data_IF_837558326327
#
_entry.id   IF_837558326327
#
_cell.length_a   1.000
_cell.length_b   1.000
_cell.length_c   1.000
_cell.angle_alpha   90.00
_cell.angle_beta   90.00
_cell.angle_gamma   90.00
#
_symmetry.space_group_name_H-M   'P 1'
#
loop_
_entity.id
_entity.type
_entity.pdbx_description
1 polymer ?
#
# COMPACT_ATOMS: atom_id res chain seq x y z
N UNK A 1 -12.14 52.81 -4.94
CA UNK A 1 -10.81 53.49 -4.96
C UNK A 1 -9.89 52.38 -4.73
N UNK A 2 -8.50 52.33 -5.61
CA UNK A 2 -7.48 51.30 -5.56
C UNK A 2 -7.29 50.35 -6.71
N UNK A 3 -7.09 51.00 -8.43
CA UNK A 3 -5.74 51.06 -8.54
C UNK A 3 -5.12 50.10 -9.00
N UNK A 4 -5.40 50.23 -10.49
CA UNK A 4 -5.00 48.96 -11.61
C UNK A 4 -3.59 49.63 -12.10
N UNK A 5 -2.43 49.10 -11.20
CA UNK A 5 -1.13 49.19 -11.79
C UNK A 5 -0.63 48.86 -13.08
N UNK A 6 -0.59 48.92 -14.37
CA UNK A 6 -0.29 48.29 -15.74
C UNK A 6 1.40 48.46 -15.91
N UNK A 7 1.91 46.88 -15.93
CA UNK A 7 3.67 47.24 -16.20
C UNK A 7 3.94 47.67 -17.41
N UNK A 8 3.07 47.63 -18.39
CA UNK A 8 3.69 47.75 -20.15
C UNK A 8 4.27 48.85 -20.59
N UNK A 9 4.62 49.71 -19.89
CA UNK A 9 4.92 50.63 -20.75
C UNK A 9 6.84 51.12 -20.41
N UNK A 10 7.46 50.72 -19.98
CA UNK A 10 9.24 50.55 -20.01
C UNK A 10 10.34 50.53 -20.92
N UNK A 11 9.51 49.01 -21.74
CA UNK A 11 10.78 48.84 -22.68
C UNK A 11 10.84 49.15 -23.94
N UNK A 12 10.45 50.32 -24.32
CA UNK A 12 10.36 51.17 -25.93
C UNK A 12 11.71 52.09 -25.76
N UNK A 13 12.08 52.77 -24.68
CA UNK A 13 12.89 53.90 -24.56
C UNK A 13 14.62 53.57 -24.70
N UNK A 14 14.84 52.50 -24.47
CA UNK A 14 16.55 51.85 -24.43
C UNK A 14 17.09 51.48 -26.00
N UNK A 15 16.51 51.53 -27.08
CA UNK A 15 17.15 51.34 -28.32
C UNK A 15 17.49 52.53 -29.19
N UNK A 16 17.27 53.64 -28.74
CA UNK A 16 17.59 54.57 -29.21
C UNK A 16 19.09 55.71 -29.14
N UNK A 17 20.11 54.69 -28.39
CA UNK A 17 21.35 55.08 -28.01
C UNK A 17 22.64 54.71 -28.80
N UNK A 18 22.69 53.95 -29.48
CA UNK A 18 24.03 53.13 -29.85
C UNK A 18 23.71 52.69 -31.31
N UNK A 19 23.66 54.12 -32.12
CA UNK A 19 23.84 54.42 -33.19
C UNK A 19 24.78 55.89 -33.36
N UNK A 20 26.24 55.86 -32.57
CA UNK A 20 26.69 56.53 -32.89
C UNK A 20 28.03 56.13 -32.50
N UNK A 21 29.29 56.30 -33.59
CA UNK A 21 30.37 55.96 -33.62
C UNK A 21 30.75 54.46 -33.61
N UNK A 22 31.15 54.08 -35.30
CA UNK A 22 32.68 53.51 -35.64
C UNK A 22 32.43 54.25 -36.91
N UNK A 23 33.15 55.01 -37.00
CA UNK A 23 33.96 55.75 -38.63
C UNK A 23 34.72 56.11 -38.18
N UNK A 24 36.50 55.08 -38.53
CA UNK A 24 37.47 55.62 -38.38
C UNK A 24 38.18 54.35 -39.18
N UNK A 25 38.43 53.81 -40.20
CA UNK A 25 39.63 52.97 -39.86
C UNK A 25 40.31 53.38 -40.79
N UNK A 26 41.62 53.67 -40.42
CA UNK A 26 42.90 54.22 -40.52
C UNK A 26 44.12 53.62 -41.42
N UNK A 27 44.30 54.43 -42.66
CA UNK A 27 45.37 53.85 -43.40
C UNK A 27 46.78 54.05 -42.73
N UNK A 28 47.54 52.59 -42.20
CA UNK A 28 48.59 52.82 -41.55
C UNK A 28 49.52 51.56 -42.48
N UNK A 29 49.98 51.77 -43.36
CA UNK A 29 50.87 51.28 -44.45
C UNK A 29 52.63 51.25 -43.81
N UNK A 30 52.77 50.23 -42.65
CA UNK A 30 54.41 50.16 -43.00
C UNK A 30 54.74 48.66 -42.55
N UNK A 31 55.76 48.14 -43.50
CA UNK A 31 56.60 46.67 -43.39
C UNK A 31 56.30 45.25 -43.21
N UNK A 32 56.55 44.95 -44.17
CA UNK A 32 56.88 43.39 -44.07
C UNK A 32 58.26 42.92 -43.31
N UNK A 33 57.73 42.03 -42.55
CA UNK A 33 58.93 40.80 -42.27
C UNK A 33 57.98 39.30 -42.93
N UNK A 34 58.14 38.59 -43.34
CA UNK A 34 58.07 37.18 -44.33
C UNK A 34 57.76 36.08 -42.88
N UNK A 35 56.70 36.39 -43.01
CA UNK A 35 55.66 34.83 -42.22
C UNK A 35 54.47 34.91 -43.29
N UNK A 36 54.87 34.62 -44.61
CA UNK A 36 53.40 35.01 -45.66
C UNK A 36 52.82 33.57 -45.80
N UNK A 37 53.20 32.57 -45.26
CA UNK A 37 52.74 30.96 -44.92
C UNK A 37 51.49 30.86 -43.72
N UNK A 38 51.43 31.63 -42.84
CA UNK A 38 51.00 31.40 -41.13
C UNK A 38 49.42 32.61 -41.49
N UNK A 39 49.79 33.91 -41.58
CA UNK A 39 49.09 35.30 -41.08
C UNK A 39 48.03 35.25 -41.93
N UNK A 40 48.11 34.53 -43.67
CA UNK A 40 46.89 34.27 -44.16
C UNK A 40 46.01 33.76 -44.22
N UNK A 41 46.22 32.75 -43.05
CA UNK A 41 45.48 31.47 -42.89
C UNK A 41 44.36 31.43 -41.86
N UNK A 42 44.97 32.35 -40.90
CA UNK A 42 44.32 33.57 -39.79
C UNK A 42 43.20 34.27 -40.30
N UNK A 43 43.40 35.26 -41.17
CA UNK A 43 42.62 36.36 -41.44
C UNK A 43 41.18 35.74 -42.71
N UNK A 44 41.93 34.66 -43.47
CA UNK A 44 40.66 34.10 -44.03
C UNK A 44 39.54 33.43 -42.89
N UNK A 45 40.26 32.80 -41.90
CA UNK A 45 39.56 32.14 -40.58
C UNK A 45 38.62 32.93 -39.62
N UNK A 46 38.96 33.97 -39.44
CA UNK A 46 38.38 35.32 -38.98
C UNK A 46 37.13 35.80 -39.53
N UNK A 47 37.25 35.84 -41.12
CA UNK A 47 36.49 36.12 -42.23
C UNK A 47 35.08 35.35 -42.19
N UNK A 48 35.45 33.74 -42.06
CA UNK A 48 34.95 32.97 -42.18
C UNK A 48 33.49 33.22 -40.87
N UNK A 49 34.71 32.89 -39.86
CA UNK A 49 33.59 32.56 -38.55
C UNK A 49 32.94 34.20 -38.37
N UNK A 50 32.86 35.30 -39.08
CA UNK A 50 32.09 36.28 -39.00
C UNK A 50 31.35 36.14 -39.73
N UNK A 51 31.56 35.51 -40.88
CA UNK A 51 29.97 35.02 -41.70
C UNK A 51 29.36 33.72 -40.84
N UNK A 52 29.90 33.06 -40.13
CA UNK A 52 29.08 32.22 -39.56
C UNK A 52 28.60 32.50 -38.31
N UNK A 53 29.30 33.42 -37.93
CA UNK A 53 28.72 34.53 -36.73
C UNK A 53 27.38 35.32 -36.90
N UNK A 54 27.73 36.20 -37.94
CA UNK A 54 26.50 36.75 -38.77
C UNK A 54 24.88 35.30 -39.74
N UNK A 55 25.36 34.60 -39.52
CA UNK A 55 24.67 33.84 -40.22
C UNK A 55 23.53 32.89 -39.25
N UNK A 56 24.92 32.55 -38.00
CA UNK A 56 24.06 32.32 -36.45
C UNK A 56 22.95 33.35 -35.71
N UNK A 57 23.15 34.49 -35.97
CA UNK A 57 22.85 35.98 -35.41
C UNK A 57 21.21 36.56 -36.31
N UNK A 58 21.50 35.42 -37.70
CA UNK A 58 20.52 36.25 -38.54
C UNK A 58 19.13 36.05 -38.07
N UNK A 59 18.07 36.84 -38.38
CA UNK A 59 16.78 37.06 -37.86
C UNK A 59 15.79 35.64 -38.46
N UNK A 60 16.62 35.11 -39.26
CA UNK A 60 15.94 33.84 -39.71
C UNK A 60 16.19 32.83 -38.80
N UNK A 61 17.55 32.68 -38.15
CA UNK A 61 18.03 32.15 -37.25
C UNK A 61 17.12 31.95 -35.98
N UNK A 62 16.98 33.25 -35.02
CA UNK A 62 16.39 33.46 -33.96
C UNK A 62 14.78 33.06 -34.05
N UNK A 63 14.33 33.23 -35.06
CA UNK A 63 13.10 32.77 -35.41
C UNK A 63 12.78 30.93 -35.51
N UNK A 64 13.45 30.36 -35.70
CA UNK A 64 13.88 29.19 -36.27
C UNK A 64 14.02 28.40 -34.25
N UNK A 65 14.94 29.62 -33.66
CA UNK A 65 15.58 29.04 -32.17
C UNK A 65 14.43 29.34 -31.12
N UNK A 66 13.65 30.53 -31.60
CA UNK A 66 12.76 30.77 -30.63
C UNK A 66 11.66 29.56 -30.29
N UNK A 67 10.90 29.07 -31.90
CA UNK A 67 9.76 28.18 -32.13
C UNK A 67 10.57 26.65 -31.81
N UNK A 68 11.73 26.59 -31.59
CA UNK A 68 11.99 25.21 -31.04
C UNK A 68 12.27 25.47 -29.12
N UNK A 69 12.56 26.41 -28.88
CA UNK A 69 12.19 26.73 -27.47
C UNK A 69 11.04 26.93 -27.02
N UNK A 70 9.75 27.03 -27.96
CA UNK A 70 8.64 27.16 -27.42
C UNK A 70 8.02 25.42 -27.45
N UNK A 71 8.70 24.62 -28.41
CA UNK A 71 8.13 23.38 -28.88
C UNK A 71 8.79 22.46 -27.31
N UNK A 72 10.37 22.88 -27.07
CA UNK A 72 11.29 22.36 -25.99
C UNK A 72 10.11 22.39 -24.92
N UNK A 73 9.69 23.88 -24.13
CA UNK A 73 8.86 24.38 -23.26
C UNK A 73 7.28 23.46 -23.24
N UNK A 74 6.87 23.57 -24.48
CA UNK A 74 5.64 22.28 -24.36
C UNK A 74 5.53 21.27 -24.22
N UNK A 75 6.66 20.39 -24.81
CA UNK A 75 7.02 18.88 -24.65
C UNK A 75 7.26 18.79 -23.12
N UNK A 76 8.69 19.47 -22.23
CA UNK A 76 8.56 19.51 -21.33
C UNK A 76 7.49 20.24 -20.37
N UNK A 77 6.16 20.81 -20.17
CA UNK A 77 5.59 20.72 -19.50
C UNK A 77 4.52 19.47 -19.62
N UNK A 78 3.90 19.10 -20.80
CA UNK A 78 3.48 17.86 -20.92
C UNK A 78 3.89 16.61 -20.48
N UNK A 79 5.36 16.55 -20.17
CA UNK A 79 6.23 15.33 -19.67
C UNK A 79 6.09 15.41 -18.30
N UNK A 80 6.47 16.93 -17.67
CA UNK A 80 5.80 16.88 -16.35
C UNK A 80 4.55 16.46 -15.73
N UNK A 81 3.62 17.11 -16.67
CA UNK A 81 2.13 16.56 -16.11
C UNK A 81 2.16 15.40 -16.27
N UNK A 82 2.61 14.55 -17.25
CA UNK A 82 2.41 13.16 -17.24
C UNK A 82 3.24 12.46 -16.05
N UNK A 83 4.38 12.99 -15.78
CA UNK A 83 4.78 12.35 -14.52
C UNK A 83 4.40 12.60 -13.18
N UNK A 84 3.53 13.52 -13.42
CA UNK A 84 2.95 14.08 -12.28
C UNK A 84 1.92 13.11 -11.60
N UNK A 85 1.28 12.95 -12.61
CA UNK A 85 0.04 12.27 -12.82
C UNK A 85 0.25 10.49 -12.20
N UNK A 86 1.52 10.16 -13.39
CA UNK A 86 1.96 8.49 -13.19
C UNK A 86 2.24 8.27 -11.51
N UNK A 87 3.33 9.53 -10.91
CA UNK A 87 3.40 9.56 -9.57
C UNK A 87 2.34 9.59 -8.56
N UNK A 88 1.32 10.47 -9.31
CA UNK A 88 -0.37 10.57 -7.95
C UNK A 88 -0.75 8.82 -7.94
N UNK A 89 -0.49 8.27 -9.13
CA UNK A 89 -1.28 6.83 -9.25
C UNK A 89 -0.32 6.29 -8.67
N UNK A 90 1.07 5.86 -8.48
CA UNK A 90 1.66 5.42 -7.82
C UNK A 90 1.99 5.23 -6.06
N UNK A 91 1.51 6.00 -6.06
CA UNK A 91 1.49 6.79 -4.69
C UNK A 91 0.20 6.16 -4.36
N UNK A 92 -0.90 6.07 -5.38
CA UNK A 92 -2.25 6.07 -4.50
C UNK A 92 -2.44 4.36 -4.67
N UNK A 93 -1.54 3.38 -5.51
CA UNK A 93 -1.62 2.06 -5.25
C UNK A 93 -0.61 1.43 -3.95
N UNK A 94 0.38 2.63 -4.15
CA UNK A 94 1.23 2.21 -2.72
C UNK A 94 0.59 2.41 -1.26
N UNK A 95 -0.55 3.00 -0.98
CA UNK A 95 -1.50 3.44 -0.08
C UNK A 95 -2.24 2.35 0.54
N UNK A 96 -2.92 1.93 -1.37
CA UNK A 96 -3.76 0.83 -1.18
C UNK A 96 -3.29 -0.88 -1.10
N UNK A 97 -1.59 -1.14 -1.07
CA UNK A 97 -0.86 -1.81 -0.85
C UNK A 97 -0.92 -2.24 0.43
N UNK A 98 -0.19 -0.61 1.23
CA UNK A 98 -0.21 -0.98 2.31
C UNK A 98 -1.47 -1.38 3.63
N UNK A 99 -3.07 -0.70 2.78
CA UNK A 99 -4.13 -0.99 3.89
C UNK A 99 -4.36 -2.65 3.11
N UNK A 100 -3.89 -3.53 2.14
CA UNK A 100 -4.04 -4.89 1.96
C UNK A 100 -3.18 -5.67 2.99
N UNK A 101 -1.91 -5.23 3.16
CA UNK A 101 -1.27 -5.54 3.81
C UNK A 101 -1.50 -5.71 5.22
N UNK A 102 -1.75 -4.47 5.85
CA UNK A 102 -2.72 -4.54 6.83
C UNK A 102 -3.88 -5.65 7.20
N UNK A 103 -4.54 -5.79 6.08
CA UNK A 103 -5.66 -6.90 6.27
C UNK A 103 -4.94 -8.38 6.03
N UNK A 104 -3.48 -8.61 5.52
CA UNK A 104 -2.63 -10.42 6.01
C UNK A 104 -2.39 -9.96 6.84
N UNK A 105 -1.68 -9.16 7.70
CA UNK A 105 -1.44 -9.14 9.49
C UNK A 105 -2.51 -9.31 10.36
N UNK A 106 -3.79 -8.54 9.73
CA UNK A 106 -5.05 -8.75 10.65
C UNK A 106 -5.42 -10.37 10.37
N UNK A 107 -5.39 -10.70 9.26
CA UNK A 107 -5.87 -12.53 9.11
C UNK A 107 -4.46 -13.30 9.75
N UNK A 108 -3.56 -12.79 9.61
CA UNK A 108 -2.78 -14.09 10.54
C UNK A 108 -2.91 -13.67 12.33
N UNK A 109 -3.26 -12.21 12.54
CA UNK A 109 -3.58 -12.31 14.42
C UNK A 109 -4.93 -12.96 14.73
N UNK A 110 -5.77 -13.31 13.27
CA UNK A 110 -7.43 -14.54 13.40
C UNK A 110 -6.81 -15.55 14.11
N UNK A 111 -5.74 -16.06 13.02
CA UNK A 111 -5.56 -17.49 12.80
C UNK A 111 -4.76 -17.91 14.67
N UNK A 112 -4.19 -16.82 15.16
CA UNK A 112 -3.31 -17.07 15.80
C UNK A 112 -4.31 -16.52 17.15
N UNK A 113 -5.41 -15.64 17.28
CA UNK A 113 -6.17 -15.66 18.24
C UNK A 113 -6.90 -17.36 18.44
N UNK A 114 -7.67 -18.06 17.53
CA UNK A 114 -8.15 -19.20 17.02
C UNK A 114 -7.61 -20.20 18.02
N UNK A 115 -6.38 -19.95 17.73
CA UNK A 115 -5.40 -21.18 18.11
C UNK A 115 -5.52 -20.77 19.86
N UNK A 116 -5.19 -19.61 20.34
CA UNK A 116 -4.84 -19.11 21.48
C UNK A 116 -6.37 -19.04 22.55
N UNK A 117 -7.55 -19.11 22.04
CA UNK A 117 -8.68 -19.16 22.50
C UNK A 117 -8.75 -21.10 22.44
N UNK A 118 -8.40 -21.42 21.86
CA UNK A 118 -8.36 -23.81 21.40
C UNK A 118 -7.83 -23.74 22.62
N UNK A 119 -6.58 -23.57 22.86
CA UNK A 119 -5.27 -23.50 24.05
C UNK A 119 -6.01 -23.78 25.40
N UNK A 120 -6.46 -22.56 25.48
CA UNK A 120 -6.68 -21.67 26.97
C UNK A 120 -8.34 -21.88 27.32
N UNK A 121 -9.16 -22.71 26.59
CA UNK A 121 -10.10 -23.24 26.50
C UNK A 121 -10.02 -24.67 27.27
N UNK A 122 -9.34 -25.68 26.64
CA UNK A 122 -8.67 -26.32 27.11
C UNK A 122 -7.86 -26.60 28.18
N UNK A 123 -6.87 -25.93 28.47
CA UNK A 123 -6.47 -25.57 29.78
C UNK A 123 -7.33 -25.17 31.02
N UNK A 124 -8.63 -24.41 30.43
CA UNK A 124 -9.37 -24.75 31.83
C UNK A 124 -10.55 -25.80 31.76
N UNK A 125 -10.93 -26.45 31.34
CA UNK A 125 -10.95 -28.06 31.27
C UNK A 125 -10.03 -28.96 32.08
N UNK A 126 -9.09 -28.63 31.18
CA UNK A 126 -8.31 -29.45 32.03
C UNK A 126 -7.90 -29.33 33.57
N UNK A 127 -7.65 -27.91 33.81
CA UNK A 127 -7.90 -27.43 35.11
C UNK A 127 -9.01 -27.97 36.22
N UNK A 128 -10.50 -28.17 35.74
CA UNK A 128 -11.41 -28.38 36.30
C UNK A 128 -11.47 -30.40 36.73
N UNK A 129 -11.01 -31.08 35.67
CA UNK A 129 -10.85 -32.19 35.84
C UNK A 129 -9.46 -32.73 36.48
N UNK A 130 -8.74 -32.16 37.14
CA UNK A 130 -7.66 -32.84 37.57
C UNK A 130 -6.36 -32.96 36.41
N UNK A 131 -6.76 -32.85 35.64
CA UNK A 131 -6.05 -33.70 34.29
C UNK A 131 -4.46 -32.83 34.49
N UNK A 132 -4.06 -31.27 35.16
CA UNK A 132 -2.66 -30.85 35.24
C UNK A 132 -1.82 -31.93 35.78
N UNK A 133 -0.66 -31.88 34.70
CA UNK A 133 0.62 -32.45 35.63
C UNK A 133 0.97 -31.96 36.05
N UNK A 134 0.93 -32.67 37.53
CA UNK A 134 1.49 -32.11 38.47
C UNK A 134 2.88 -31.89 39.10
N UNK A 135 3.69 -31.61 37.38
CA UNK A 135 5.09 -31.45 37.27
C UNK A 135 5.20 -29.89 36.34
N UNK A 136 3.95 -29.92 35.49
CA UNK A 136 3.69 -29.16 34.96
C UNK A 136 3.31 -28.10 35.46
N UNK A 137 2.20 -27.77 35.40
CA UNK A 137 1.07 -26.62 35.87
C UNK A 137 0.54 -27.37 37.35
N UNK A 138 0.76 -26.28 37.99
CA UNK A 138 0.20 -26.55 39.47
C UNK A 138 -1.02 -25.72 39.72
N UNK A 139 -2.31 -26.70 39.51
CA UNK A 139 -3.48 -25.88 39.58
C UNK A 139 -3.18 -25.01 40.88
N UNK A 140 -3.01 -23.53 40.04
CA UNK A 140 -3.18 -22.24 41.12
C UNK A 140 -4.14 -21.43 41.27
N UNK A 141 -5.31 -20.74 41.93
CA UNK A 141 -5.48 -19.70 41.20
C UNK A 141 -5.48 -18.63 40.38
N UNK A 142 -3.93 -18.02 40.67
CA UNK A 142 -3.02 -17.42 40.13
C UNK A 142 -3.26 -18.25 38.12
N UNK A 143 -2.76 -19.16 38.18
CA UNK A 143 -2.94 -19.41 36.79
C UNK A 143 -4.52 -19.90 35.87
N UNK A 144 -5.32 -20.24 37.07
CA UNK A 144 -6.70 -19.92 36.49
C UNK A 144 -6.82 -18.00 35.81
N UNK A 145 -6.84 -17.11 37.04
CA UNK A 145 -6.85 -16.09 36.61
C UNK A 145 -6.05 -15.37 35.39
N UNK A 146 -4.65 -15.91 35.14
CA UNK A 146 -4.02 -15.69 34.18
C UNK A 146 -4.21 -16.29 32.56
N UNK A 147 -4.91 -17.73 32.77
CA UNK A 147 -5.83 -18.16 31.87
C UNK A 147 -6.65 -17.53 31.20
N UNK A 148 -7.61 -17.26 32.05
CA UNK A 148 -8.62 -16.38 31.77
C UNK A 148 -8.64 -14.77 31.48
N UNK A 149 -7.31 -14.14 31.65
CA UNK A 149 -7.01 -13.19 30.66
C UNK A 149 -6.53 -12.89 29.43
N UNK A 150 -6.25 -14.23 29.28
CA UNK A 150 -5.20 -14.59 27.90
C UNK A 150 -6.17 -15.35 26.85
N UNK A 151 -7.17 -15.67 27.50
CA UNK A 151 -8.81 -16.06 26.81
C UNK A 151 -9.26 -14.63 26.63
N UNK A 152 -9.75 -13.86 27.46
CA UNK A 152 -10.15 -12.68 27.08
C UNK A 152 -9.29 -11.87 26.13
N UNK A 153 -8.00 -11.83 26.22
CA UNK A 153 -7.78 -10.99 25.37
C UNK A 153 -7.40 -11.23 23.61
N UNK A 154 -7.30 -12.70 23.85
CA UNK A 154 -7.34 -13.41 22.40
C UNK A 154 -8.67 -13.64 21.97
N UNK A 155 -9.77 -13.37 22.39
CA UNK A 155 -11.74 -13.42 21.51
C UNK A 155 -11.09 -11.70 21.95
N UNK A 156 -10.76 -10.74 22.05
CA UNK A 156 -11.00 -9.39 22.17
C UNK A 156 -10.15 -9.46 20.45
N UNK A 157 -8.85 -10.17 20.41
CA UNK A 157 -8.27 -9.74 19.17
C UNK A 157 -8.88 -10.73 18.30
N UNK A 158 -9.34 -11.97 18.35
CA UNK A 158 -10.23 -11.98 17.73
C UNK A 158 -11.55 -11.37 16.49
N UNK A 159 -12.32 -10.87 17.63
CA UNK A 159 -13.25 -10.00 17.21
C UNK A 159 -13.16 -8.30 16.42
N UNK A 160 -12.07 -7.69 17.19
CA UNK A 160 -10.79 -6.83 16.38
C UNK A 160 -10.46 -7.20 14.68
N UNK A 161 -9.94 -8.42 14.76
CA UNK A 161 -9.21 -8.36 13.28
C UNK A 161 -10.34 -8.72 12.59
N UNK A 162 -11.54 -10.06 13.06
CA UNK A 162 -12.54 -10.69 12.11
C UNK A 162 -13.54 -9.64 11.33
N UNK A 163 -13.82 -8.77 12.13
CA UNK A 163 -14.58 -7.72 11.51
C UNK A 163 -13.11 -6.57 11.01
N UNK A 164 -12.15 -6.27 11.00
CA UNK A 164 -11.28 -5.53 10.60
C UNK A 164 -11.04 -6.06 9.04
N UNK A 165 -11.20 -7.48 8.84
CA UNK A 165 -10.76 -8.07 7.62
C UNK A 165 -12.04 -8.11 7.10
N UNK A 166 -13.05 -8.11 7.17
CA UNK A 166 -14.57 -8.08 6.79
C UNK A 166 -14.74 -6.93 6.57
N UNK A 167 -15.21 -6.24 7.31
CA UNK A 167 -15.67 -5.11 7.41
C UNK A 167 -14.24 -3.55 6.90
N UNK A 168 -13.10 -3.65 6.98
CA UNK A 168 -12.28 -3.26 6.90
C UNK A 168 -11.79 -2.36 8.61
N UNK A 169 -10.78 -1.88 8.25
CA UNK A 169 -9.83 -1.16 9.48
C UNK A 169 -10.49 0.12 9.81
N UNK A 170 -10.39 1.02 8.86
CA UNK A 170 -10.15 2.40 8.61
C UNK A 170 -11.72 3.06 8.14
N UNK A 171 -11.55 2.57 7.26
CA UNK A 171 -13.11 2.42 6.57
C UNK A 171 -14.55 1.26 6.12
N UNK A 172 -15.28 1.70 6.24
CA UNK A 172 -16.20 0.34 5.72
C UNK A 172 -16.03 0.26 3.94
N UNK A 173 -15.71 -1.15 4.46
CA UNK A 173 -15.66 -1.77 2.78
C UNK A 173 -16.10 -2.77 2.59
N UNK A 174 -16.55 -3.48 1.45
CA UNK A 174 -16.93 -4.90 0.72
C UNK A 174 -15.82 -5.59 0.35
N UNK A 175 -15.99 -6.79 0.75
CA UNK A 175 -14.63 -8.06 0.45
C UNK A 175 -15.06 -8.20 -1.12
N UNK A 176 -14.26 -7.92 -2.27
CA UNK A 176 -14.47 -8.03 -3.54
C UNK A 176 -14.21 -9.35 -3.72
N UNK A 177 -14.96 -9.81 -4.61
CA UNK A 177 -15.09 -11.60 -5.47
C UNK A 177 -13.56 -11.74 -6.37
N UNK A 178 -12.69 -11.34 -5.11
CA UNK A 178 -11.13 -11.72 -6.05
C UNK A 178 -10.74 -12.87 -5.18
N UNK A 179 -10.50 -13.87 -5.42
CA UNK A 179 -9.45 -15.17 -4.84
C UNK A 179 -10.06 -15.80 -4.15
N UNK A 180 -11.67 -15.84 -4.45
CA UNK A 180 -13.25 -16.46 -3.88
C UNK A 180 -12.77 -16.07 -2.26
N UNK A 181 -12.79 -14.70 -1.95
CA UNK A 181 -12.36 -14.82 -0.56
C UNK A 181 -14.46 -14.03 -0.25
N UNK A 182 -14.59 -13.42 -1.29
CA UNK A 182 -16.37 -13.12 -0.96
C UNK A 182 -17.29 -14.20 -0.50
N UNK A 183 -17.11 -15.24 -1.59
CA UNK A 183 -17.54 -16.86 -2.03
C UNK A 183 -17.14 -17.43 -0.22
N UNK A 184 -15.98 -17.26 0.50
CA UNK A 184 -15.66 -17.62 1.37
C UNK A 184 -16.05 -17.01 2.56
N UNK A 185 -16.27 -15.71 2.70
CA UNK A 185 -16.62 -14.76 3.91
C UNK A 185 -18.39 -14.79 3.91
N UNK A 186 -19.17 -14.63 2.85
CA UNK A 186 -20.15 -14.31 2.76
C UNK A 186 -21.18 -15.64 2.27
N UNK A 187 -20.47 -16.41 1.17
CA UNK A 187 -20.86 -17.85 0.93
C UNK A 187 -21.52 -18.93 2.12
N UNK A 188 -22.49 -19.48 1.29
CA UNK A 188 -23.05 -20.71 2.59
C UNK A 188 -22.29 -21.59 2.57
N UNK A 189 -21.08 -21.72 1.84
CA UNK A 189 -20.39 -22.96 1.48
C UNK A 189 -19.43 -23.46 2.84
N UNK A 190 -19.13 -22.91 3.61
CA UNK A 190 -18.78 -23.94 5.15
C UNK A 190 -19.91 -24.57 5.93
N UNK A 191 -19.80 -26.15 6.33
CA UNK A 191 -20.46 -26.79 6.93
C UNK A 191 -19.89 -26.79 8.34
N UNK A 192 -20.79 -26.45 9.06
CA UNK A 192 -21.06 -25.55 10.47
C UNK A 192 -21.65 -26.64 11.36
N UNK A 193 -21.15 -27.16 12.68
CA UNK A 193 -21.37 -27.99 13.65
C UNK A 193 -22.21 -27.67 14.41
N UNK A 194 -23.21 -27.96 14.54
CA UNK A 194 -23.89 -27.25 16.12
C UNK A 194 -24.28 -28.22 17.29
N UNK A 195 -23.93 -27.95 17.66
CA UNK A 195 -24.89 -28.72 19.42
C UNK A 195 -26.05 -28.06 19.94
N UNK A 196 -26.85 -29.16 19.80
CA UNK A 196 -28.18 -28.62 20.46
C UNK A 196 -28.57 -29.18 21.57
N UNK A 197 -28.64 -28.28 22.45
CA UNK A 197 -29.17 -28.95 23.65
C UNK A 197 -31.09 -29.23 24.11
N UNK A 198 -31.03 -30.11 23.39
CA UNK A 198 -32.45 -31.05 23.54
C UNK A 198 -31.91 -32.59 24.70
N UNK A 199 -33.35 -32.59 24.86
CA UNK A 199 -33.53 -33.86 25.77
C UNK A 199 -32.60 -35.12 25.39
N UNK A 200 -32.54 -35.44 23.97
CA UNK A 200 -31.11 -35.94 23.76
C UNK A 200 -30.51 -34.94 22.38
N UNK A 201 -29.07 -34.54 23.32
CA UNK A 201 -28.18 -34.36 22.53
C UNK A 201 -27.71 -34.51 21.29
N UNK A 202 -27.73 -33.38 20.16
CA UNK A 202 -27.71 -33.91 18.69
C UNK A 202 -26.55 -33.09 18.13
N UNK A 203 -26.07 -33.18 17.48
CA UNK A 203 -25.00 -32.71 16.53
C UNK A 203 -26.35 -32.05 15.05
N UNK A 204 -26.50 -31.08 14.83
CA UNK A 204 -26.97 -30.65 13.64
C UNK A 204 -25.86 -30.13 12.58
N UNK A 205 -25.80 -30.52 11.53
CA UNK A 205 -25.08 -30.08 10.50
C UNK A 205 -25.81 -28.84 9.33
N UNK A 206 -25.49 -27.28 9.60
CA UNK A 206 -26.04 -26.43 8.87
C UNK A 206 -24.75 -25.76 7.61
N UNK A 207 -25.54 -25.19 7.07
CA UNK A 207 -24.52 -24.79 5.80
C UNK A 207 -24.32 -23.14 6.35
N UNK A 208 -23.33 -22.56 6.35
CA UNK A 208 -22.41 -21.30 6.87
C UNK A 208 -21.65 -20.42 6.42
N UNK A 209 -21.39 -19.53 6.74
CA UNK A 209 -20.04 -18.48 6.43
C UNK A 209 -19.44 -18.14 7.26
N UNK A 210 -18.20 -18.08 6.38
CA UNK A 210 -16.61 -17.63 7.63
C UNK A 210 -17.16 -16.28 8.37
N UNK A 211 -17.64 -15.30 7.98
CA UNK A 211 -18.20 -14.39 8.97
C UNK A 211 -19.04 -14.73 9.87
N UNK A 212 -20.58 -15.69 9.61
CA UNK A 212 -21.22 -15.81 11.00
C UNK A 212 -20.28 -16.96 12.31
N UNK A 213 -19.85 -17.81 11.31
CA UNK A 213 -19.34 -18.85 12.20
C UNK A 213 -18.21 -18.35 13.00
N UNK A 214 -17.16 -17.40 12.39
CA UNK A 214 -16.33 -15.97 13.33
C UNK A 214 -16.98 -15.57 14.21
N UNK A 215 -17.99 -15.20 14.06
CA UNK A 215 -18.85 -14.14 15.27
C UNK A 215 -19.33 -15.35 15.94
N UNK A 216 -20.11 -16.40 15.97
CA UNK A 216 -20.58 -17.11 16.79
C UNK A 216 -19.46 -18.24 17.56
N UNK A 217 -18.01 -18.15 17.12
CA UNK A 217 -17.19 -18.81 17.86
C UNK A 217 -16.52 -17.85 18.56
N UNK A 218 -16.48 -16.53 18.79
CA UNK A 218 -16.13 -15.71 19.59
C UNK A 218 -16.85 -15.54 20.63
N UNK A 219 -18.49 -15.53 20.30
CA UNK A 219 -19.44 -15.48 21.07
C UNK A 219 -19.54 -16.55 22.20
N UNK A 220 -19.27 -18.12 21.87
CA UNK A 220 -19.30 -19.45 22.27
C UNK A 220 -17.93 -19.09 23.28
N UNK A 221 -16.68 -18.51 22.59
CA UNK A 221 -15.91 -18.58 23.61
C UNK A 221 -15.97 -17.73 25.26
N UNK A 222 -16.49 -16.48 24.36
CA UNK A 222 -16.76 -16.23 25.48
C UNK A 222 -17.96 -16.00 26.55
N UNK A 223 -18.66 -17.20 26.27
CA UNK A 223 -19.82 -17.79 27.32
C UNK A 223 -18.69 -18.82 27.88
N UNK A 224 -17.82 -19.65 27.38
CA UNK A 224 -17.10 -20.94 28.25
C UNK A 224 -16.22 -19.42 29.19
N UNK A 225 -15.92 -18.48 28.95
CA UNK A 225 -14.56 -17.11 29.83
C UNK A 225 -15.65 -16.96 31.19
N UNK A 226 -16.98 -16.77 30.82
CA UNK A 226 -17.61 -16.04 31.95
C UNK A 226 -18.36 -17.39 32.63
N UNK A 227 -18.67 -18.61 32.29
CA UNK A 227 -19.35 -19.18 32.27
C UNK A 227 -18.85 -20.51 33.04
N UNK A 228 -17.14 -20.96 32.82
CA UNK A 228 -16.67 -21.99 32.98
C UNK A 228 -16.92 -22.28 33.99
N UNK A 229 -16.97 -21.57 35.75
CA UNK A 229 -17.21 -22.32 37.35
C UNK A 229 -18.64 -23.29 36.97
N UNK A 230 -19.31 -22.43 36.29
CA UNK A 230 -20.70 -23.16 36.55
C UNK A 230 -21.15 -24.21 35.59
N UNK A 231 -20.59 -24.51 34.44
CA UNK A 231 -20.32 -25.48 33.32
C UNK A 231 -19.60 -26.55 34.25
N UNK A 232 -18.60 -26.39 34.85
CA UNK A 232 -17.83 -27.26 35.30
C UNK A 232 -18.23 -27.98 36.98
N UNK A 233 -19.26 -27.12 37.15
CA UNK A 233 -20.23 -27.44 38.70
C UNK A 233 -21.70 -28.23 37.73
N UNK A 234 -22.02 -27.85 37.18
CA UNK A 234 -23.65 -28.36 36.57
C UNK A 234 -23.00 -29.54 35.47
N UNK A 235 -22.06 -29.99 35.10
CA UNK A 235 -21.30 -31.45 34.42
C UNK A 235 -20.76 -32.29 34.78
N UNK A 236 -20.14 -32.13 36.39
CA UNK A 236 -19.28 -32.66 37.23
C UNK A 236 -17.77 -32.50 36.82
N UNK A 237 -17.67 -31.67 36.03
CA UNK A 237 -15.98 -31.66 35.69
C UNK A 237 -16.11 -31.92 34.12
N UNK A 238 -16.86 -32.09 33.29
CA UNK A 238 -17.02 -32.39 31.64
C UNK A 238 -17.87 -31.37 31.33
N UNK A 239 -16.83 -31.28 30.19
CA UNK A 239 -17.09 -29.57 29.14
C UNK A 239 -17.96 -29.98 28.30
N UNK A 240 -18.09 -31.68 27.74
CA UNK A 240 -18.31 -32.19 26.34
C UNK A 240 -19.61 -32.21 26.39
N UNK A 241 -20.56 -31.55 28.14
CA UNK A 241 -22.06 -31.07 27.88
C UNK A 241 -22.43 -30.00 27.46
N UNK A 242 -21.46 -29.10 27.34
CA UNK A 242 -21.72 -27.53 27.24
C UNK A 242 -21.73 -27.19 25.66
N UNK A 243 -22.96 -26.70 25.29
CA UNK A 243 -22.96 -26.49 23.62
C UNK A 243 -21.73 -25.57 23.06
N UNK A 244 -21.42 -24.43 24.18
CA UNK A 244 -20.09 -23.36 23.74
C UNK A 244 -18.86 -23.60 23.17
N UNK A 245 -18.58 -24.38 24.50
CA UNK A 245 -17.53 -25.84 24.27
C UNK A 245 -17.61 -26.48 23.50
N UNK A 246 -18.63 -27.19 23.23
CA UNK A 246 -18.57 -28.23 21.93
C UNK A 246 -18.83 -27.77 20.40
N UNK A 247 -19.50 -26.33 20.13
CA UNK A 247 -18.79 -25.20 18.93
C UNK A 247 -17.64 -25.09 19.21
N UNK A 248 -17.01 -24.11 19.89
CA UNK A 248 -15.51 -23.79 20.25
C UNK A 248 -14.48 -25.24 19.43
N UNK A 249 -14.50 -26.29 20.32
CA UNK A 249 -13.84 -27.48 20.02
C UNK A 249 -14.19 -28.04 18.53
N UNK A 250 -15.08 -27.91 18.25
CA UNK A 250 -15.13 -28.98 16.49
C UNK A 250 -15.34 -27.79 15.97
N UNK A 251 -15.83 -26.87 15.65
CA UNK A 251 -15.32 -25.53 14.80
C UNK A 251 -14.34 -24.81 14.62
N UNK A 252 -13.65 -25.11 16.05
CA UNK A 252 -12.32 -24.21 15.84
C UNK A 252 -11.35 -24.84 14.88
N UNK A 253 -10.80 -25.96 15.15
CA UNK A 253 -9.24 -26.54 14.72
C UNK A 253 -9.25 -26.66 12.92
N UNK A 254 -10.44 -27.14 12.40
CA UNK A 254 -10.84 -27.96 11.53
C UNK A 254 -11.19 -27.16 10.55
N UNK A 255 -12.43 -26.37 10.97
CA UNK A 255 -12.94 -25.50 9.71
C UNK A 255 -12.61 -24.15 10.04
N UNK A 256 -12.81 -23.15 10.80
CA UNK A 256 -12.12 -22.12 11.27
C UNK A 256 -10.83 -21.79 10.65
N UNK A 257 -9.74 -22.81 11.29
CA UNK A 257 -8.08 -22.50 10.88
C UNK A 257 -8.14 -22.56 9.59
N UNK A 258 -8.52 -23.71 9.00
CA UNK A 258 -8.28 -24.10 7.63
C UNK A 258 -9.28 -22.85 6.91
N UNK A 259 -10.08 -22.40 7.00
CA UNK A 259 -10.55 -21.43 6.10
C UNK A 259 -9.95 -19.98 6.28
N UNK A 260 -9.29 -19.77 7.91
CA UNK A 260 -8.98 -18.82 7.74
C UNK A 260 -7.80 -18.75 7.42
N UNK A 261 -6.92 -19.56 7.35
CA UNK A 261 -5.71 -20.04 6.56
C UNK A 261 -6.01 -19.75 4.53
N UNK A 262 -7.34 -20.27 4.36
CA UNK A 262 -7.65 -20.05 2.88
C UNK A 262 -7.98 -18.55 2.72
N UNK A 263 -8.75 -17.99 3.20
CA UNK A 263 -8.66 -16.50 3.37
C UNK A 263 -7.26 -15.68 3.46
N UNK A 264 -6.35 -16.11 4.35
CA UNK A 264 -5.33 -15.65 4.46
C UNK A 264 -4.16 -15.86 2.92
N UNK A 265 -4.71 -16.92 2.23
CA UNK A 265 -3.58 -17.32 0.93
C UNK A 265 -4.51 -16.38 0.02
N UNK A 266 -6.06 -16.24 -0.33
CA UNK A 266 -6.38 -15.42 -1.20
C UNK A 266 -5.81 -13.53 -0.74
N UNK A 267 -5.91 -13.08 0.31
CA UNK A 267 -5.20 -11.83 0.15
C UNK A 267 -4.09 -12.06 -0.37
N UNK A 268 -3.39 -12.76 0.35
CA UNK A 268 -1.94 -13.00 -0.39
C UNK A 268 -1.77 -12.69 -1.81
N UNK A 269 -2.40 -13.92 -2.45
CA UNK A 269 -2.70 -13.49 -3.69
C UNK A 269 -3.04 -12.65 -4.51
N UNK A 270 -3.62 -11.72 -4.22
CA UNK A 270 -4.82 -10.34 -4.01
C UNK A 270 -3.12 -9.15 -3.99
N UNK A 271 -2.56 -9.32 -2.82
CA UNK A 271 -1.42 -8.26 -2.73
C UNK A 271 -0.32 -8.15 -3.50
N UNK A 272 0.05 -10.11 -4.27
CA UNK A 272 1.11 -10.03 -5.23
C UNK A 272 0.57 -9.57 -6.33
N UNK A 273 -0.73 -9.87 -6.97
CA UNK A 273 -1.36 -9.62 -8.06
C UNK A 273 -1.08 -7.61 -8.30
N UNK A 274 -1.34 -7.02 -6.93
CA UNK A 274 -1.26 -5.34 -6.63
C UNK A 274 -0.11 -4.71 -6.71
N UNK A 275 0.67 -5.82 -6.12
CA UNK A 275 2.20 -5.30 -6.77
C UNK A 275 2.89 -5.42 -7.59
N UNK A 276 2.69 -6.28 -8.41
CA UNK A 276 3.50 -6.60 -9.84
C UNK A 276 2.81 -5.60 -10.95
N UNK A 277 1.18 -4.99 -10.68
CA UNK A 277 1.16 -3.98 -11.49
C UNK A 277 2.38 -2.52 -10.91
N UNK A 278 1.80 -2.43 -9.69
CA UNK A 278 2.62 -0.71 -8.65
C UNK A 278 4.15 -0.94 -9.23
N UNK A 279 4.86 -2.12 -9.26
CA UNK A 279 6.23 -2.53 -9.36
C UNK A 279 6.22 -2.19 -11.40
N UNK A 280 5.52 -2.92 -11.88
CA UNK A 280 5.40 -1.80 -13.39
C UNK A 280 5.10 -0.27 -13.57
N UNK A 281 4.21 0.09 -13.10
CA UNK A 281 4.18 1.56 -12.96
C UNK A 281 5.64 2.01 -12.33
N UNK A 282 6.33 1.83 -11.45
CA UNK A 282 7.54 2.23 -10.70
C UNK A 282 8.31 2.16 -11.63
N UNK A 283 8.77 0.80 -12.80
CA UNK A 283 9.42 0.98 -13.77
C UNK A 283 9.32 2.10 -14.80
N UNK A 284 8.36 2.41 -14.95
CA UNK A 284 8.01 2.93 -16.20
C UNK A 284 7.89 4.59 -15.69
N UNK A 285 7.85 4.96 -14.40
CA UNK A 285 8.41 6.15 -13.91
C UNK A 285 10.20 6.24 -13.72
N UNK A 286 10.75 5.10 -13.90
CA UNK A 286 11.92 5.59 -13.79
C UNK A 286 12.84 5.74 -15.25
N UNK A 287 11.90 4.98 -15.75
CA UNK A 287 12.14 4.76 -17.67
C UNK A 287 11.89 6.41 -17.98
N UNK A 288 10.91 6.92 -17.70
CA UNK A 288 10.61 8.33 -18.00
C UNK A 288 12.08 9.59 -17.56
N UNK A 289 11.99 9.43 -16.75
CA UNK A 289 13.32 10.10 -15.75
C UNK A 289 14.29 9.53 -16.14
N UNK A 290 15.15 8.55 -16.95
CA UNK A 290 15.94 8.29 -17.46
C UNK A 290 15.97 9.04 -18.53
N UNK A 291 14.57 9.03 -19.38
CA UNK A 291 15.04 9.89 -20.78
C UNK A 291 14.30 11.00 -20.72
N UNK A 292 13.80 12.13 -19.07
CA UNK A 292 14.35 13.33 -19.25
C UNK A 292 15.68 13.75 -18.85
N UNK A 293 15.95 13.45 -18.18
CA UNK A 293 17.66 13.34 -17.26
C UNK A 293 18.62 12.85 -18.14
N UNK A 294 19.24 12.18 -19.14
CA UNK A 294 19.42 12.02 -20.65
C UNK A 294 19.00 12.74 -21.61
N UNK A 295 17.83 13.42 -21.60
CA UNK A 295 17.98 14.57 -23.21
C UNK A 295 18.36 15.80 -22.24
N UNK A 296 18.34 16.18 -21.20
CA UNK A 296 18.71 17.26 -20.28
C UNK A 296 20.31 17.48 -20.68
N UNK A 297 21.27 16.48 -20.03
CA UNK A 297 22.85 16.44 -20.11
C UNK A 297 23.48 16.17 -21.98
#
# INVERSE_FOLDING_TARGET
DEEDENPDNEEEMMDQALEEEASEDSDSQEHAVEEEGIVDSDWQRGRRLKKLHQLLTSKQATVDQTRYVHHTYAILALLLVVHTVLFGVWVSRILQLNDTAREIDGNGKILYAVETILINCQKIMNMYQGMAHQYIYAMSESEMKLTEERLYQAITDLEEHHQGVYLGFDKLRHLRDEYQLRDLWEGSSLQEELFIDVRVPKLEEEQSNLWLMGNQFAASAREVLHNHEYIAKTTNNSFDQDRNWQYVMQNGPEVLASKYLQSLSGLLQRDLAALEVTTSLGWGLMVVDLVVTSSAA
#
